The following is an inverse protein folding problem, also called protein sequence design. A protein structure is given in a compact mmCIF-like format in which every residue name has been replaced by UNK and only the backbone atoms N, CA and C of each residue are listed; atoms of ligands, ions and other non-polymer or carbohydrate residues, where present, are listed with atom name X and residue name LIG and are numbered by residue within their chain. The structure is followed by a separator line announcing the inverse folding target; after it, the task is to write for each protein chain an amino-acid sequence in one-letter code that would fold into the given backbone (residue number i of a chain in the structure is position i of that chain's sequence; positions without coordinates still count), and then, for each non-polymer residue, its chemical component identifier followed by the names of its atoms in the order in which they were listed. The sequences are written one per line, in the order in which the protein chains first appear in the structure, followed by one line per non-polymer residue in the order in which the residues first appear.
data_IF_632730102126
#
_entry.id   IF_632730102126
#
_cell.length_a   1.000
_cell.length_b   1.000
_cell.length_c   1.000
_cell.angle_alpha   90.00
_cell.angle_beta   90.00
_cell.angle_gamma   90.00
#
_symmetry.space_group_name_H-M   'P 1'
#
loop_
_entity.id
_entity.type
_entity.pdbx_description
1 polymer ?
#
# COMPACT_ATOMS: atom_id res chain seq x y z
N UNK A 1 37.38 -4.05 -10.08
CA UNK A 1 35.48 -4.20 -9.34
C UNK A 1 35.33 -5.36 -9.62
N UNK A 2 34.71 -5.96 -9.04
CA UNK A 2 34.78 -7.47 -9.45
C UNK A 2 33.06 -7.38 -10.40
N UNK A 3 33.12 -8.21 -11.08
CA UNK A 3 32.20 -8.33 -12.38
C UNK A 3 30.60 -8.54 -11.63
N UNK A 4 30.78 -9.10 -10.49
CA UNK A 4 29.44 -9.22 -9.59
C UNK A 4 28.76 -8.21 -8.86
N UNK A 5 29.50 -7.16 -8.75
CA UNK A 5 29.35 -5.77 -8.35
C UNK A 5 28.70 -4.85 -9.25
N UNK A 6 29.14 -4.53 -10.48
CA UNK A 6 28.69 -4.26 -11.56
C UNK A 6 27.38 -4.89 -11.84
N UNK A 7 27.24 -6.45 -12.01
CA UNK A 7 25.71 -7.15 -12.55
C UNK A 7 24.91 -6.70 -11.77
N UNK A 8 24.82 -6.14 -10.48
CA UNK A 8 23.82 -5.88 -9.50
C UNK A 8 23.92 -4.85 -8.96
N UNK A 9 25.31 -3.78 -9.18
CA UNK A 9 25.08 -2.25 -8.67
C UNK A 9 24.69 -1.42 -10.13
N UNK A 10 24.58 -1.80 -11.66
CA UNK A 10 24.41 -1.04 -12.54
C UNK A 10 23.09 -0.99 -12.52
N UNK A 11 22.25 -2.25 -12.69
CA UNK A 11 21.02 -2.06 -12.89
C UNK A 11 19.98 -1.48 -11.89
N UNK A 12 20.87 -1.45 -9.99
CA UNK A 12 20.25 -0.25 -9.18
C UNK A 12 20.23 0.59 -9.32
N UNK A 13 21.26 1.24 -9.77
CA UNK A 13 21.59 2.73 -10.30
C UNK A 13 20.81 3.02 -11.31
N UNK A 14 20.56 2.36 -12.88
CA UNK A 14 19.85 2.61 -13.06
C UNK A 14 18.19 2.95 -12.87
N UNK A 15 17.47 1.75 -11.82
CA UNK A 15 16.74 1.64 -11.55
C UNK A 15 15.99 2.99 -10.50
N UNK A 16 17.18 3.83 -10.29
CA UNK A 16 17.27 4.81 -9.07
C UNK A 16 16.69 5.51 -9.74
N UNK A 17 17.62 6.05 -10.84
CA UNK A 17 17.64 6.99 -12.04
C UNK A 17 15.98 6.90 -12.61
N UNK A 18 15.76 6.00 -12.68
CA UNK A 18 14.47 6.15 -13.75
C UNK A 18 13.00 6.01 -12.94
N UNK A 19 13.55 5.85 -11.41
CA UNK A 19 12.36 6.34 -10.20
C UNK A 19 11.93 7.89 -9.86
N UNK A 20 13.29 8.70 -9.92
CA UNK A 20 13.26 10.31 -10.30
C UNK A 20 13.33 10.37 -11.18
N UNK A 21 13.32 10.17 -12.46
CA UNK A 21 12.53 10.75 -14.15
C UNK A 21 11.35 11.04 -14.05
N UNK A 22 10.67 10.50 -12.61
CA UNK A 22 9.62 10.58 -12.76
C UNK A 22 9.18 12.32 -12.70
N UNK A 23 7.88 12.46 -13.37
CA UNK A 23 8.11 14.52 -12.93
C UNK A 23 7.20 14.84 -11.57
N UNK A 24 6.04 14.11 -11.06
CA UNK A 24 5.36 14.37 -9.95
C UNK A 24 6.12 12.89 -8.85
N UNK A 25 5.83 13.85 -7.36
CA UNK A 25 5.95 12.89 -6.32
C UNK A 25 5.43 11.34 -6.00
N UNK A 26 3.66 11.22 -6.79
CA UNK A 26 3.33 10.54 -6.61
C UNK A 26 3.71 9.51 -7.61
N UNK A 27 4.28 9.34 -8.81
CA UNK A 27 4.52 8.55 -9.89
C UNK A 27 5.65 8.25 -9.39
N UNK A 28 6.73 9.35 -8.87
CA UNK A 28 8.34 8.54 -7.86
C UNK A 28 8.10 7.47 -6.68
N UNK A 29 7.06 7.56 -6.40
CA UNK A 29 6.80 6.41 -4.75
C UNK A 29 5.77 4.98 -5.51
N UNK A 30 5.02 5.24 -6.49
CA UNK A 30 4.77 3.74 -7.25
C UNK A 30 5.23 3.16 -8.23
N UNK A 31 6.54 4.35 -9.39
CA UNK A 31 7.58 3.84 -9.40
C UNK A 31 8.73 2.92 -8.33
N UNK A 32 8.85 3.64 -6.92
CA UNK A 32 9.77 2.83 -6.30
C UNK A 32 9.49 1.46 -5.57
N UNK A 33 7.62 1.32 -5.76
CA UNK A 33 7.01 0.40 -5.18
C UNK A 33 7.03 -0.76 -6.34
N UNK A 34 6.98 -0.68 -7.44
CA UNK A 34 6.90 -1.37 -9.09
C UNK A 34 7.84 -2.96 -8.52
N UNK A 35 9.01 -2.61 -8.00
CA UNK A 35 9.65 -4.16 -7.97
C UNK A 35 8.65 -5.20 -7.12
N UNK A 36 7.79 -4.65 -6.11
CA UNK A 36 6.71 -5.39 -5.29
C UNK A 36 5.55 -6.35 -6.20
N UNK A 37 5.08 -5.72 -7.41
CA UNK A 37 4.41 -5.81 -8.55
C UNK A 37 4.85 -6.80 -9.74
N UNK A 38 6.11 -6.52 -10.11
CA UNK A 38 6.93 -7.43 -10.78
C UNK A 38 6.68 -8.87 -10.62
N UNK A 39 7.36 -8.76 -8.97
CA UNK A 39 7.46 -10.21 -8.10
C UNK A 39 6.06 -11.23 -8.14
N UNK A 40 5.33 -10.02 -7.77
CA UNK A 40 3.47 -10.61 -7.57
C UNK A 40 3.35 -11.19 -8.63
N UNK A 41 3.23 -10.33 -9.64
CA UNK A 41 3.33 -11.22 -11.39
C UNK A 41 3.80 -12.43 -11.30
N UNK A 42 4.90 -12.46 -10.93
CA UNK A 42 5.90 -13.91 -11.19
C UNK A 42 5.35 -14.78 -10.17
N UNK A 43 4.72 -14.35 -8.74
CA UNK A 43 4.52 -15.38 -8.15
C UNK A 43 2.64 -15.81 -8.02
N UNK A 44 2.30 -14.71 -8.72
CA UNK A 44 1.13 -15.20 -8.97
C UNK A 44 0.61 -16.25 -10.28
N UNK A 45 1.58 -15.98 -11.30
CA UNK A 45 1.73 -16.99 -12.46
C UNK A 45 2.17 -18.21 -11.88
N UNK A 46 3.33 -18.07 -11.52
CA UNK A 46 4.02 -19.26 -10.58
C UNK A 46 2.91 -20.22 -10.00
N UNK A 47 1.98 -19.40 -9.19
CA UNK A 47 1.19 -20.02 -8.17
C UNK A 47 -0.09 -20.89 -9.10
N UNK A 48 -0.56 -19.73 -10.47
CA UNK A 48 -1.44 -20.38 -10.79
C UNK A 48 -1.43 -21.46 -11.68
N UNK A 49 0.24 -21.87 -12.36
CA UNK A 49 0.35 -23.06 -12.86
C UNK A 49 0.65 -24.38 -11.82
N UNK A 50 0.74 -23.70 -10.54
CA UNK A 50 1.04 -24.75 -9.54
C UNK A 50 0.06 -25.43 -8.91
N UNK A 51 -0.67 -24.22 -8.35
CA UNK A 51 -1.67 -24.68 -7.05
C UNK A 51 -2.66 -23.59 -7.42
N UNK A 52 -3.94 -23.60 -8.39
CA UNK A 52 -5.03 -22.72 -8.79
C UNK A 52 -5.66 -22.20 -7.38
N UNK A 53 -5.90 -22.96 -6.72
CA UNK A 53 -6.47 -22.33 -5.25
C UNK A 53 -5.77 -21.34 -4.19
N UNK A 54 -4.59 -21.43 -4.65
CA UNK A 54 -3.90 -20.12 -3.85
C UNK A 54 -3.51 -19.02 -4.53
N UNK A 55 -3.62 -18.92 -5.95
CA UNK A 55 -3.55 -17.59 -7.19
C UNK A 55 -4.06 -16.08 -6.55
N UNK A 56 -5.72 -16.48 -6.11
CA UNK A 56 -6.10 -15.32 -5.71
C UNK A 56 -5.69 -14.61 -3.98
N UNK A 57 -4.79 -15.48 -3.07
CA UNK A 57 -4.55 -15.31 -2.26
C UNK A 57 -3.06 -14.26 -2.55
N UNK A 58 -2.55 -15.09 -3.25
CA UNK A 58 -1.37 -14.67 -3.33
C UNK A 58 -1.06 -13.01 -4.05
N UNK A 59 -2.28 -12.97 -5.30
CA UNK A 59 -2.14 -11.72 -6.04
C UNK A 59 -2.69 -10.63 -5.17
N UNK A 60 -3.73 -11.05 -4.00
CA UNK A 60 -4.61 -10.27 -2.52
C UNK A 60 -2.96 -9.68 -2.30
N UNK A 61 -2.36 -10.65 -1.65
CA UNK A 61 -1.33 -10.14 -1.00
C UNK A 61 -0.24 -9.28 -1.39
N UNK A 62 0.35 -9.55 -3.17
CA UNK A 62 1.29 -8.13 -3.67
C UNK A 62 0.25 -7.30 -3.23
N UNK A 63 -1.19 -6.97 -3.73
CA UNK A 63 -1.73 -5.51 -4.17
C UNK A 63 -1.42 -4.66 -2.51
N UNK A 64 -1.43 -5.74 -1.53
CA UNK A 64 -1.26 -5.04 -0.04
C UNK A 64 -0.48 -4.12 0.08
N UNK A 65 0.87 -5.50 -0.27
CA UNK A 65 2.41 -4.81 -0.45
C UNK A 65 2.89 -3.58 -0.91
N UNK A 66 2.09 -3.45 -2.22
CA UNK A 66 1.85 -2.12 -2.97
C UNK A 66 1.40 -0.69 -2.26
N UNK A 67 0.07 -1.37 -1.86
CA UNK A 67 0.03 -0.10 -1.16
C UNK A 67 0.77 -0.20 0.38
N UNK A 68 0.93 -1.22 0.99
CA UNK A 68 2.08 -0.59 2.18
C UNK A 68 3.32 -0.22 1.64
N UNK A 69 3.77 -0.20 0.53
CA UNK A 69 5.35 0.56 0.35
C UNK A 69 4.67 1.92 0.03
N UNK A 70 3.43 2.41 -0.69
CA UNK A 70 3.36 3.68 -1.30
C UNK A 70 3.49 4.27 -0.19
N UNK A 71 2.24 3.86 0.70
CA UNK A 71 1.94 4.71 2.13
C UNK A 71 3.02 4.73 3.13
N UNK A 72 3.85 3.97 3.14
CA UNK A 72 4.85 3.74 3.75
C UNK A 72 6.06 5.11 3.58
N UNK A 73 6.05 5.06 2.08
CA UNK A 73 6.84 6.41 1.60
C UNK A 73 6.38 7.41 1.58
N UNK A 74 5.11 7.52 1.84
CA UNK A 74 4.33 8.61 1.96
C UNK A 74 4.37 9.41 3.14
N UNK A 75 4.28 8.39 4.00
CA UNK A 75 4.28 8.98 5.65
C UNK A 75 5.30 9.04 5.62
N UNK A 76 6.61 9.07 5.30
CA UNK A 76 7.85 9.07 6.02
C UNK A 76 8.85 10.57 5.06
N UNK A 77 8.38 10.35 3.73
CA UNK A 77 8.84 11.48 3.15
C UNK A 77 7.64 12.56 3.14
N UNK A 78 6.32 12.70 3.04
CA UNK A 78 5.93 13.69 2.77
C UNK A 78 4.67 13.84 3.99
N UNK A 79 4.31 13.13 4.53
CA UNK A 79 3.88 13.40 5.51
C UNK A 79 3.67 14.87 6.84
N UNK A 80 4.76 15.63 6.64
CA UNK A 80 5.95 16.60 7.59
C UNK A 80 5.52 17.76 7.08
N UNK A 81 5.92 17.73 5.37
CA UNK A 81 5.34 18.86 4.72
C UNK A 81 3.86 19.15 4.34
N UNK A 82 3.11 17.67 3.99
CA UNK A 82 1.99 17.74 4.07
C UNK A 82 1.02 18.55 5.19
N UNK A 83 1.56 18.32 6.53
CA UNK A 83 0.80 18.99 7.63
C UNK A 83 1.22 20.25 7.68
N UNK A 84 2.25 20.46 7.61
CA UNK A 84 2.77 22.21 7.53
C UNK A 84 1.79 22.57 6.37
N UNK A 85 1.96 22.32 5.06
CA UNK A 85 0.88 22.98 4.02
C UNK A 85 -0.85 22.80 4.92
N UNK A 86 -1.30 21.76 5.49
CA UNK A 86 -2.66 22.19 5.57
C UNK A 86 -2.63 23.08 6.69
N UNK A 87 -1.70 22.88 7.41
CA UNK A 87 -1.80 24.34 8.92
C UNK A 87 -1.59 25.06 7.99
N UNK A 88 -1.16 26.28 7.18
CA UNK A 88 -1.23 26.90 6.59
C UNK A 88 -2.27 27.60 5.49
N UNK A 89 -2.98 26.54 5.48
CA UNK A 89 -4.61 26.34 4.54
C UNK A 89 -3.73 26.26 3.28
N UNK A 90 -3.04 25.92 2.69
CA UNK A 90 -2.12 25.95 1.18
C UNK A 90 -3.26 24.72 0.43
N UNK A 91 -3.76 23.66 1.23
CA UNK A 91 -4.24 22.60 0.60
C UNK A 91 -5.55 21.68 1.66
N UNK A 92 -6.26 21.52 0.67
CA UNK A 92 -7.77 20.92 1.70
C UNK A 92 -7.70 19.49 1.83
N UNK A 93 -7.65 19.07 3.39
CA UNK A 93 -7.33 17.36 3.15
C UNK A 93 -8.47 16.67 3.04
N UNK A 94 -7.80 15.94 2.19
CA UNK A 94 -8.69 14.64 1.50
C UNK A 94 -9.91 13.85 2.68
N UNK A 95 -10.66 13.75 2.20
CA UNK A 95 -11.63 13.44 3.20
C UNK A 95 -11.54 11.86 4.20
N UNK A 96 -10.37 10.84 3.33
CA UNK A 96 -9.79 9.85 4.00
C UNK A 96 -8.74 9.92 4.75
N UNK A 97 -8.09 11.24 4.71
CA UNK A 97 -6.38 11.83 5.55
C UNK A 97 -7.35 12.11 6.81
N UNK A 98 -8.75 12.35 7.01
CA UNK A 98 -8.72 13.32 8.25
C UNK A 98 -9.23 12.20 9.59
N UNK A 99 -9.26 10.76 9.35
CA UNK A 99 -9.03 9.80 10.17
C UNK A 99 -7.94 8.90 10.97
N UNK A 100 -6.20 10.10 10.03
CA UNK A 100 -5.13 9.85 10.54
C UNK A 100 -4.90 10.44 11.33
N UNK A 101 -5.71 11.62 11.10
CA UNK A 101 -4.81 13.01 12.40
C UNK A 101 -5.64 12.53 13.60
N UNK A 102 -6.24 11.63 14.08
CA UNK A 102 -7.18 10.89 15.15
C UNK A 102 -6.09 10.07 15.18
N UNK A 103 -5.00 9.46 15.05
CA UNK A 103 -4.52 8.28 16.16
C UNK A 103 -3.65 8.80 17.17
N UNK A 104 -4.40 9.55 18.12
CA UNK A 104 -3.65 9.17 19.62
C UNK A 104 -3.03 8.33 20.04
N UNK A 105 -2.17 7.63 20.31
CA UNK A 105 -1.31 6.30 20.52
C UNK A 105 -2.49 5.72 21.20
N UNK A 106 -2.87 4.83 20.94
CA UNK A 106 -3.86 3.58 21.90
C UNK A 106 -2.65 3.40 22.52
N UNK A 107 -2.87 3.73 24.20
CA UNK A 107 -2.44 3.28 25.37
C UNK A 107 -2.79 1.97 25.13
N UNK A 108 -1.64 0.98 24.79
CA UNK A 108 -2.01 -0.45 24.90
C UNK A 108 -2.11 -0.99 26.45
N UNK A 109 -3.78 -1.25 26.01
CA UNK A 109 -4.31 -2.15 27.54
C UNK A 109 -4.64 -3.51 27.01
N UNK A 110 -4.32 -4.07 28.10
CA UNK A 110 -4.52 -5.52 28.09
C UNK A 110 -5.68 -6.50 27.94
N UNK A 111 -5.59 -7.29 26.96
CA UNK A 111 -6.94 -8.36 26.86
C UNK A 111 -7.75 -8.84 28.04
N UNK A 112 -8.81 -8.39 27.83
CA UNK A 112 -10.10 -9.36 29.25
C UNK A 112 -10.88 -10.08 28.01
N UNK A 113 -10.85 -11.49 28.26
CA UNK A 113 -11.46 -12.44 27.92
C UNK A 113 -13.36 -12.13 27.77
N UNK A 114 -14.40 -13.36 27.06
CA UNK A 114 -15.20 -13.61 27.63
C UNK A 114 -16.86 -12.95 26.84
N UNK A 115 -17.17 -14.48 26.25
CA UNK A 115 -18.36 -15.15 25.98
C UNK A 115 -19.73 -13.72 26.24
N UNK A 116 -20.40 -13.60 24.58
CA UNK A 116 -21.64 -14.03 24.22
C UNK A 116 -22.12 -13.85 23.07
N UNK A 117 -22.84 -14.68 22.12
CA UNK A 117 -23.49 -14.81 21.01
C UNK A 117 -24.78 -15.53 21.69
N UNK A 118 -25.73 -15.11 21.52
CA UNK A 118 -26.48 -15.09 20.01
C UNK A 118 -27.46 -13.92 19.75
N UNK A 119 -28.26 -13.71 18.86
CA UNK A 119 -29.05 -12.67 18.59
C UNK A 119 -29.58 -12.60 16.58
N UNK A 120 -30.29 -13.39 15.90
CA UNK A 120 -30.63 -13.47 15.28
C UNK A 120 -31.90 -12.01 14.13
N UNK A 121 -32.14 -12.40 13.27
CA UNK A 121 -32.10 -11.64 11.76
C UNK A 121 -32.66 -10.61 11.61
N UNK A 122 -32.24 -9.68 10.60
CA UNK A 122 -33.02 -9.31 9.46
C UNK A 122 -32.79 -7.72 8.61
N UNK A 123 -32.03 -7.91 7.97
CA UNK A 123 -32.42 -7.06 6.67
C UNK A 123 -31.60 -7.18 5.29
N UNK A 124 -32.24 -8.12 4.41
CA UNK A 124 -32.74 -8.08 2.93
C UNK A 124 -32.47 -7.10 2.16
N UNK A 125 -32.09 -7.23 0.68
CA UNK A 125 -32.06 -6.00 -0.07
C UNK A 125 -31.35 -4.63 -0.03
N UNK A 126 -30.56 -4.14 -0.77
CA UNK A 126 -30.00 -4.47 -2.28
C UNK A 126 -29.15 -4.02 -2.70
N UNK A 127 -28.61 -3.75 -4.05
CA UNK A 127 -27.47 -3.74 -4.41
C UNK A 127 -27.66 -2.90 -5.72
N UNK A 128 -26.78 -1.90 -5.99
CA UNK A 128 -26.06 -1.16 -7.20
C UNK A 128 -26.47 0.22 -7.47
N UNK A 129 -26.06 1.44 -8.43
CA UNK A 129 -25.83 1.01 -9.48
C UNK A 129 -24.36 1.68 -9.85
N UNK A 130 -23.93 1.11 -10.37
CA UNK A 130 -22.29 1.48 -11.84
C UNK A 130 -22.89 2.31 -12.81
N UNK A 131 -22.27 3.39 -13.00
CA UNK A 131 -22.39 4.45 -13.86
C UNK A 131 -21.38 4.04 -15.03
N UNK A 132 -21.87 4.18 -16.39
CA UNK A 132 -21.63 3.96 -17.48
C UNK A 132 -20.37 5.25 -17.82
#
# INVERSE_FOLDING_TARGET
MQIKELLFGVPILFFIIWIFAAPVPQDRISRACEPINWVGNVATSTTALSAESHTATTARWSDKLDYSCQFLIWRLFYQADYNKAIAAGLIKPAPSMQSIAIYKPVEQAAPADEHNHPGNPGSLAQPLPVKQ
#
